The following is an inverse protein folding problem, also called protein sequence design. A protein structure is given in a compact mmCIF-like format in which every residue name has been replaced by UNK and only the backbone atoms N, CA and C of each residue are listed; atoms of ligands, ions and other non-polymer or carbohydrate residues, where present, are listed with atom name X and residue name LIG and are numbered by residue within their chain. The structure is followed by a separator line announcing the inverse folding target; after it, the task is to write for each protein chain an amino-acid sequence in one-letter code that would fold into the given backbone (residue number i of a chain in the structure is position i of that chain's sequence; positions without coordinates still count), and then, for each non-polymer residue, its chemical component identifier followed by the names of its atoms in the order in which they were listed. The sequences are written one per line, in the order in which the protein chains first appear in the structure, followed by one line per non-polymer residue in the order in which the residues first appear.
data_IF_076589606905
#
_entry.id   IF_076589606905
#
_cell.length_a   1.000
_cell.length_b   1.000
_cell.length_c   1.000
_cell.angle_alpha   90.00
_cell.angle_beta   90.00
_cell.angle_gamma   90.00
#
_symmetry.space_group_name_H-M   'P 1'
#
loop_
_entity.id
_entity.type
_entity.pdbx_description
1 polymer ?
#
# COMPACT_ATOMS: atom_id res chain seq x y z
N UNK A 1 11.63 -37.60 -31.33
CA UNK A 1 10.65 -36.38 -31.30
C UNK A 1 10.83 -35.71 -29.32
N UNK A 2 12.02 -34.97 -29.00
CA UNK A 2 11.94 -34.47 -27.83
C UNK A 2 11.59 -33.10 -27.64
N UNK A 3 10.51 -32.84 -26.63
CA UNK A 3 9.29 -31.76 -26.70
C UNK A 3 10.50 -30.96 -25.42
N UNK A 4 11.46 -29.97 -25.91
CA UNK A 4 11.91 -28.85 -24.85
C UNK A 4 11.42 -29.02 -23.37
N UNK A 5 12.07 -29.36 -22.46
CA UNK A 5 12.22 -28.71 -20.99
C UNK A 5 11.34 -27.12 -20.82
N UNK A 6 10.06 -27.10 -19.75
CA UNK A 6 9.69 -26.06 -19.22
C UNK A 6 10.56 -25.29 -18.90
N UNK A 7 10.69 -23.54 -19.47
CA UNK A 7 12.12 -22.69 -19.13
C UNK A 7 10.83 -22.18 -17.42
N UNK A 8 11.60 -22.54 -16.50
CA UNK A 8 11.58 -22.36 -15.01
C UNK A 8 11.36 -20.97 -15.57
N UNK A 9 10.46 -20.50 -15.71
CA UNK A 9 9.94 -18.49 -15.37
C UNK A 9 10.86 -18.31 -14.27
N UNK A 10 11.74 -17.23 -14.19
CA UNK A 10 12.07 -16.87 -12.47
C UNK A 10 10.79 -16.12 -11.79
N UNK A 11 10.82 -16.95 -10.61
CA UNK A 11 9.92 -16.34 -9.79
C UNK A 11 10.46 -14.90 -9.30
N UNK A 12 9.45 -14.20 -10.11
CA UNK A 12 9.42 -12.70 -9.84
C UNK A 12 9.45 -12.65 -8.50
N UNK A 13 10.46 -12.04 -8.11
CA UNK A 13 11.05 -11.20 -6.53
C UNK A 13 10.12 -10.06 -6.66
N UNK A 14 8.99 -10.28 -5.45
CA UNK A 14 8.37 -8.64 -4.87
C UNK A 14 9.62 -7.98 -4.44
N UNK A 15 10.21 -7.14 -4.78
CA UNK A 15 11.04 -5.86 -4.02
C UNK A 15 9.98 -4.92 -3.25
N UNK A 16 10.14 -4.98 -2.69
CA UNK A 16 9.60 -4.05 -1.10
C UNK A 16 10.64 -2.48 -0.78
N UNK A 17 11.87 -2.68 -1.29
CA UNK A 17 12.84 -1.75 -0.94
C UNK A 17 12.13 -0.09 -1.35
N UNK A 18 11.81 0.35 -2.11
CA UNK A 18 10.49 1.32 -2.43
C UNK A 18 9.42 1.61 -1.28
N UNK A 19 8.83 0.24 -1.34
CA UNK A 19 7.60 0.46 -0.32
C UNK A 19 7.98 1.02 1.45
N UNK A 20 9.35 0.34 2.00
CA UNK A 20 9.64 0.61 2.84
C UNK A 20 10.72 2.09 2.98
N UNK A 21 11.19 2.11 1.86
CA UNK A 21 11.58 3.65 2.00
C UNK A 21 10.60 4.74 2.16
N UNK A 22 9.44 4.50 1.75
CA UNK A 22 8.13 5.41 1.61
C UNK A 22 7.70 5.41 3.02
N UNK A 23 7.21 4.29 3.46
CA UNK A 23 7.16 4.36 5.13
C UNK A 23 7.58 4.54 5.87
N UNK A 24 8.86 4.63 5.87
CA UNK A 24 9.61 5.17 6.85
C UNK A 24 9.68 6.61 6.74
N UNK A 25 9.64 7.30 5.27
CA UNK A 25 9.51 8.67 5.26
C UNK A 25 8.38 8.89 6.07
N UNK A 26 7.00 8.71 5.43
CA UNK A 26 5.88 8.56 6.39
C UNK A 26 5.99 8.56 8.12
N UNK A 27 6.36 7.61 8.56
CA UNK A 27 6.38 7.46 9.71
C UNK A 27 7.52 8.95 10.59
N UNK A 28 8.68 8.97 9.52
CA UNK A 28 9.16 10.66 9.94
C UNK A 28 8.24 11.52 9.86
N UNK A 29 7.73 11.76 8.81
CA UNK A 29 7.38 13.14 8.54
C UNK A 29 5.88 13.17 9.80
N UNK A 30 5.04 12.44 9.88
CA UNK A 30 4.22 12.07 10.79
C UNK A 30 4.91 12.14 12.12
N UNK A 31 5.91 11.58 12.69
CA UNK A 31 6.50 12.11 13.75
C UNK A 31 7.07 13.05 14.16
N UNK A 32 7.28 13.99 12.91
CA UNK A 32 7.79 15.32 13.23
C UNK A 32 6.37 16.22 13.21
N UNK A 33 5.60 15.92 12.36
CA UNK A 33 4.22 17.23 12.44
C UNK A 33 3.54 16.86 13.68
N UNK A 34 3.57 15.72 14.75
CA UNK A 34 2.73 15.73 15.93
C UNK A 34 3.50 16.45 17.00
N UNK A 35 4.78 17.09 16.70
CA UNK A 35 5.59 17.86 17.11
C UNK A 35 5.89 19.10 16.74
N UNK A 36 4.81 19.53 15.56
CA UNK A 36 5.21 20.97 15.54
C UNK A 36 3.79 21.71 15.77
N UNK A 37 4.00 22.84 16.08
CA UNK A 37 2.93 23.66 16.54
C UNK A 37 2.07 23.95 15.53
N UNK A 38 0.82 23.93 15.29
CA UNK A 38 0.08 24.25 14.45
C UNK A 38 -0.33 25.79 13.49
N UNK A 39 -0.25 25.97 12.70
CA UNK A 39 -0.01 27.11 11.63
C UNK A 39 1.13 28.21 11.42
N UNK A 40 2.43 26.64 11.54
CA UNK A 40 3.89 27.01 11.10
C UNK A 40 3.37 25.82 9.80
N UNK A 41 4.84 26.52 9.25
CA UNK A 41 5.59 26.05 7.95
C UNK A 41 5.85 25.12 8.41
N UNK A 42 6.61 24.52 9.17
CA UNK A 42 7.04 23.30 9.25
C UNK A 42 5.99 22.58 9.33
N UNK A 43 4.64 22.66 10.26
CA UNK A 43 3.71 21.81 10.40
C UNK A 43 2.89 21.68 9.03
N UNK A 44 2.75 23.10 8.47
CA UNK A 44 2.25 22.54 6.68
C UNK A 44 3.07 21.57 5.64
N UNK A 45 4.34 21.87 6.14
CA UNK A 45 5.53 21.19 5.12
C UNK A 45 5.21 19.75 5.82
N UNK A 46 5.28 19.03 6.50
CA UNK A 46 4.78 17.52 7.31
C UNK A 46 4.20 16.67 7.22
N UNK A 47 2.81 17.93 7.33
CA UNK A 47 1.41 17.77 6.70
C UNK A 47 1.62 17.22 5.36
N UNK A 48 1.92 18.26 4.61
CA UNK A 48 2.30 17.86 2.64
C UNK A 48 3.15 16.50 2.90
N UNK A 49 4.19 16.64 3.16
CA UNK A 49 4.98 15.34 3.31
C UNK A 49 4.13 13.93 3.67
N UNK A 50 3.69 14.17 4.41
CA UNK A 50 2.95 13.21 5.38
C UNK A 50 1.37 12.69 4.24
N UNK A 51 0.99 13.35 3.93
CA UNK A 51 0.04 13.01 2.91
C UNK A 51 0.84 12.63 1.62
N UNK A 52 1.93 13.33 0.71
CA UNK A 52 2.33 12.52 -0.14
C UNK A 52 2.60 11.28 0.06
N UNK A 53 3.39 11.16 1.18
CA UNK A 53 3.68 9.72 1.53
C UNK A 53 2.57 8.22 1.29
N UNK A 54 1.87 8.97 2.18
CA UNK A 54 0.25 7.86 2.12
C UNK A 54 -0.50 7.67 0.72
N UNK A 55 -0.06 8.68 -0.49
CA UNK A 55 -0.96 8.51 -1.77
C UNK A 55 0.47 7.10 -2.08
N UNK A 56 1.57 7.99 -2.41
CA UNK A 56 2.26 6.78 -2.31
C UNK A 56 2.59 5.48 -2.38
N UNK A 57 2.62 5.23 -1.03
CA UNK A 57 1.99 3.75 -0.20
C UNK A 57 1.10 3.32 -0.77
N UNK A 58 -0.26 3.75 -0.89
CA UNK A 58 -1.36 3.02 -1.14
C UNK A 58 -1.89 2.44 -2.01
N UNK A 59 -1.07 3.68 -3.59
CA UNK A 59 -0.37 2.65 -4.77
C UNK A 59 0.39 1.58 -4.59
N UNK A 60 1.59 2.12 -3.96
CA UNK A 60 2.58 0.44 -3.84
C UNK A 60 1.95 -0.76 -3.58
N UNK A 61 1.15 -0.05 -2.35
CA UNK A 61 0.38 -1.41 -1.57
C UNK A 61 -0.33 -2.47 -3.04
N UNK A 62 -1.00 -1.35 -3.20
CA UNK A 62 -2.10 -2.22 -4.38
C UNK A 62 -1.39 -3.10 -5.59
N UNK A 63 0.25 -2.09 -6.31
CA UNK A 63 0.68 -2.73 -6.87
C UNK A 63 1.61 -4.02 -7.12
N UNK A 64 2.05 -4.08 -5.77
CA UNK A 64 3.23 -5.17 -5.09
C UNK A 64 2.09 -6.25 -5.26
N UNK A 65 0.79 -5.91 -4.29
CA UNK A 65 -0.38 -7.26 -3.90
C UNK A 65 -0.40 -7.82 -5.41
N UNK A 66 -1.01 -7.34 -6.22
CA UNK A 66 -0.83 -7.82 -7.49
C UNK A 66 0.27 -8.77 -7.89
N UNK A 67 1.17 -8.16 -7.85
CA UNK A 67 2.55 -9.12 -7.85
C UNK A 67 2.39 -10.61 -6.89
N UNK A 68 2.11 -10.29 -5.63
CA UNK A 68 1.53 -11.32 -4.71
C UNK A 68 0.47 -12.48 -5.60
N UNK A 69 0.00 -11.99 -5.79
CA UNK A 69 -1.64 -12.76 -6.61
C UNK A 69 -0.80 -13.56 -7.61
N UNK A 70 0.05 -12.72 -8.31
CA UNK A 70 -0.27 -13.29 -10.22
C UNK A 70 0.10 -15.00 -9.73
N UNK A 71 0.65 -15.42 -9.23
CA UNK A 71 0.62 -17.13 -8.77
C UNK A 71 -0.31 -17.53 -8.66
N UNK A 72 -1.55 -16.70 -8.17
CA UNK A 72 -2.76 -17.89 -7.70
C UNK A 72 -3.42 -17.94 -8.69
N UNK A 73 -3.10 -17.36 -9.75
CA UNK A 73 -4.17 -17.05 -11.17
C UNK A 73 -3.76 -17.71 -12.46
N UNK A 74 -4.59 -18.71 -13.18
CA UNK A 74 -4.46 -19.08 -14.35
C UNK A 74 -3.73 -18.18 -15.21
N UNK A 75 -4.16 -17.26 -15.41
CA UNK A 75 -3.44 -15.87 -16.41
C UNK A 75 -2.97 -14.46 -15.42
N UNK A 76 -2.03 -13.90 -15.50
CA UNK A 76 -1.50 -12.75 -15.04
C UNK A 76 -1.80 -11.68 -15.08
N UNK A 77 -2.99 -11.72 -16.57
CA UNK A 77 -3.77 -10.43 -17.06
C UNK A 77 -5.03 -10.42 -16.43
N UNK A 78 -5.19 -11.09 -15.75
CA UNK A 78 -6.31 -11.75 -14.76
C UNK A 78 -6.68 -10.81 -13.91
N UNK A 79 -5.22 -10.67 -12.79
CA UNK A 79 -4.57 -10.53 -12.18
C UNK A 79 -4.81 -8.40 -12.10
N UNK A 80 -3.86 -8.33 -13.24
CA UNK A 80 -3.55 -6.87 -13.76
C UNK A 80 -4.67 -6.18 -14.15
N UNK A 81 -5.75 -6.89 -14.36
CA UNK A 81 -7.53 -6.16 -14.75
C UNK A 81 -7.94 -5.55 -13.46
N UNK A 82 -8.07 -6.66 -12.58
CA UNK A 82 -8.74 -6.10 -10.95
C UNK A 82 -8.75 -4.84 -10.33
N UNK A 83 -9.66 -4.27 -9.99
CA UNK A 83 -10.13 -3.03 -9.09
C UNK A 83 -9.38 -3.05 -8.25
N UNK A 84 -8.81 -1.75 -7.19
CA UNK A 84 -8.49 -1.92 -5.69
C UNK A 84 -8.85 -3.16 -5.39
N UNK A 85 -10.29 -2.71 -4.97
CA UNK A 85 -11.15 -3.62 -3.77
C UNK A 85 -11.26 -5.11 -4.50
N UNK A 86 -10.88 -5.90 -5.19
CA UNK A 86 -10.88 -6.97 -5.77
C UNK A 86 -9.65 -7.51 -5.40
N UNK A 87 -8.66 -6.49 -5.44
CA UNK A 87 -7.09 -7.16 -5.23
C UNK A 87 -7.12 -7.53 -3.57
N UNK A 88 -7.82 -6.69 -2.82
CA UNK A 88 -7.23 -6.64 -1.33
C UNK A 88 -8.37 -8.23 -1.08
N UNK A 89 -9.66 -8.07 -1.46
CA UNK A 89 -10.21 -8.93 -1.43
C UNK A 89 -9.82 -10.50 -1.58
N UNK A 90 -8.77 -10.16 -2.99
CA UNK A 90 -8.34 -11.43 -3.72
C UNK A 90 -6.92 -11.91 -2.86
N UNK A 91 -6.47 -11.19 -2.19
CA UNK A 91 -5.31 -11.54 -1.03
C UNK A 91 -5.94 -12.26 0.33
N UNK A 92 -7.48 -11.80 0.90
CA UNK A 92 -8.07 -11.91 1.71
C UNK A 92 -8.13 -13.88 1.38
N UNK A 93 -8.65 -13.78 0.63
CA UNK A 93 -8.89 -15.38 -0.13
C UNK A 93 -7.47 -16.42 0.00
N UNK A 94 -6.35 -15.79 -0.12
CA UNK A 94 -5.30 -16.32 -0.35
C UNK A 94 -4.51 -16.31 1.09
N UNK A 95 -4.83 -15.37 2.40
CA UNK A 95 -4.63 -15.38 3.74
C UNK A 95 -3.06 -14.76 3.55
N UNK A 96 -3.25 -14.08 2.76
CA UNK A 96 -2.37 -12.72 2.77
C UNK A 96 -2.54 -11.51 3.31
N UNK A 97 -3.99 -11.28 4.19
CA UNK A 97 -4.03 -10.49 4.81
C UNK A 97 -5.25 -11.00 5.79
N UNK A 98 -5.69 -10.17 6.43
CA UNK A 98 -7.32 -10.43 6.78
C UNK A 98 -8.14 -9.81 6.41
N UNK A 99 -9.20 -9.99 7.12
CA UNK A 99 -10.67 -9.34 6.74
C UNK A 99 -10.62 -7.97 6.82
N UNK A 100 -10.03 -8.01 8.57
CA UNK A 100 -9.93 -6.39 9.12
C UNK A 100 -9.21 -5.20 8.54
N UNK A 101 -7.90 -5.67 8.09
CA UNK A 101 -6.57 -5.03 7.44
C UNK A 101 -7.55 -4.77 6.08
N UNK A 102 -7.96 -5.53 5.40
CA UNK A 102 -8.85 -5.44 3.84
C UNK A 102 -9.96 -4.26 4.32
N UNK A 103 -10.73 -4.26 4.92
CA UNK A 103 -11.24 -3.27 5.12
C UNK A 103 -10.58 -2.01 5.73
N UNK A 104 -9.81 -1.98 6.47
CA UNK A 104 -8.72 -0.55 6.54
C UNK A 104 -8.33 -0.42 4.97
N UNK A 105 -7.66 -0.99 4.42
CA UNK A 105 -7.45 -0.67 3.25
C UNK A 105 -8.48 -0.64 2.01
N UNK A 106 -9.59 -0.51 2.26
CA UNK A 106 -10.81 -0.13 1.20
C UNK A 106 -11.25 1.21 2.05
N UNK A 107 -10.99 1.66 3.40
CA UNK A 107 -11.39 3.14 3.95
C UNK A 107 -10.20 4.15 3.66
N UNK A 108 -8.71 3.48 3.53
CA UNK A 108 -7.97 4.09 3.02
C UNK A 108 -8.19 4.79 1.73
N UNK A 109 -8.37 3.84 0.48
CA UNK A 109 -8.32 4.18 -0.72
C UNK A 109 -9.79 5.10 -0.65
N UNK A 110 -10.92 4.92 -0.34
CA UNK A 110 -12.15 5.87 -0.45
C UNK A 110 -11.44 7.16 0.08
N UNK A 111 -11.17 7.06 1.34
CA UNK A 111 -10.80 8.75 1.87
C UNK A 111 -9.71 9.37 0.73
N UNK A 112 -8.87 8.87 0.01
CA UNK A 112 -8.02 8.87 -1.26
C UNK A 112 -9.13 9.51 -2.38
N UNK A 113 -10.10 8.76 -2.45
CA UNK A 113 -10.88 9.33 -3.86
C UNK A 113 -11.93 10.66 -3.53
N UNK A 114 -12.18 10.53 -2.32
CA UNK A 114 -13.10 11.86 -1.99
C UNK A 114 -12.02 12.92 -1.90
N UNK A 115 -11.18 12.70 -1.68
CA UNK A 115 -10.23 13.98 -1.64
C UNK A 115 -9.91 15.12 -2.69
N UNK A 116 -9.96 14.23 -4.04
CA UNK A 116 -9.79 15.15 -5.32
C UNK A 116 -11.00 15.92 -5.74
N UNK A 117 -12.19 16.07 -4.35
CA UNK A 117 -12.95 16.78 -4.90
C UNK A 117 -13.26 18.16 -3.90
N UNK A 118 -12.75 18.24 -3.05
CA UNK A 118 -12.84 19.42 -1.37
C UNK A 118 -11.79 19.70 -1.37
N UNK A 119 -11.23 20.96 -1.50
CA UNK A 119 -9.95 21.84 -1.54
C UNK A 119 -9.70 21.94 -0.03
N UNK A 120 -8.56 20.49 0.37
CA UNK A 120 -7.30 20.93 1.34
C UNK A 120 -7.17 20.70 3.02
N UNK A 121 -8.45 21.36 3.42
CA UNK A 121 -9.00 21.78 4.60
C UNK A 121 -9.37 20.21 5.21
N UNK A 122 -10.47 19.71 5.09
CA UNK A 122 -10.98 18.27 5.71
C UNK A 122 -9.98 17.29 5.31
N UNK A 123 -9.35 16.98 4.39
CA UNK A 123 -8.88 16.15 3.82
C UNK A 123 -7.66 15.73 5.06
N UNK A 124 -6.70 16.49 5.65
CA UNK A 124 -5.73 16.33 6.61
C UNK A 124 -6.56 15.90 8.17
N UNK A 125 -7.31 16.84 8.57
CA UNK A 125 -7.83 16.25 9.63
C UNK A 125 -8.07 14.43 9.91
N UNK A 126 -8.90 14.34 8.79
CA UNK A 126 -9.43 13.02 8.69
C UNK A 126 -8.25 12.20 8.11
N UNK A 127 -7.39 12.53 7.37
CA UNK A 127 -6.50 11.23 6.63
C UNK A 127 -5.02 11.18 8.63
N UNK A 128 -4.85 12.41 8.69
CA UNK A 128 -4.14 12.23 9.70
C UNK A 128 -4.57 11.58 11.13
N UNK A 129 -5.66 11.51 11.23
CA UNK A 129 -6.40 10.01 12.22
C UNK A 129 -5.97 8.75 11.91
N UNK A 130 -5.84 8.33 10.51
CA UNK A 130 -5.19 7.35 9.94
C UNK A 130 -4.18 7.00 10.19
N UNK A 131 -3.21 7.65 9.91
CA UNK A 131 -1.85 7.54 9.50
C UNK A 131 -1.21 6.73 10.24
N UNK A 132 -1.26 6.90 12.29
CA UNK A 132 -1.10 5.79 12.87
C UNK A 132 -0.88 4.31 12.63
N UNK A 133 -2.33 4.14 11.92
CA UNK A 133 -2.84 2.76 11.81
C UNK A 133 -2.61 2.23 10.74
N UNK A 134 -2.41 3.02 9.17
CA UNK A 134 -2.17 2.68 7.98
C UNK A 134 -0.37 2.52 7.80
N UNK A 135 -0.28 3.49 9.13
CA UNK A 135 1.95 2.56 8.84
C UNK A 135 1.74 1.26 9.52
N UNK A 136 1.13 0.99 10.44
CA UNK A 136 1.02 -0.32 11.33
C UNK A 136 1.12 -1.52 9.59
N UNK A 137 -0.21 -0.88 9.41
CA UNK A 137 -0.91 -1.78 8.13
C UNK A 137 -0.10 -1.78 7.00
N UNK A 138 0.70 -0.79 6.78
CA UNK A 138 1.92 -0.80 5.55
C UNK A 138 2.78 -1.56 6.04
N UNK A 139 3.42 -1.41 7.27
CA UNK A 139 4.47 -2.34 7.60
C UNK A 139 4.05 -3.81 7.67
N UNK A 140 2.73 -4.01 8.09
CA UNK A 140 2.40 -5.39 8.29
C UNK A 140 2.43 -6.02 6.48
N UNK A 141 1.90 -5.21 5.88
CA UNK A 141 2.00 -5.51 4.30
C UNK A 141 3.54 -6.41 3.64
N UNK A 142 4.37 -5.21 4.06
CA UNK A 142 5.96 -5.04 3.26
C UNK A 142 6.49 -6.68 3.93
N UNK A 143 6.36 -6.67 5.24
CA UNK A 143 6.50 -8.16 5.73
C UNK A 143 6.22 -9.53 5.29
N UNK A 144 4.43 -9.38 5.05
CA UNK A 144 3.70 -10.20 3.99
C UNK A 144 4.53 -10.67 2.48
N UNK A 145 4.42 -9.42 1.73
CA UNK A 145 5.30 -9.14 0.49
C UNK A 145 6.74 -9.95 0.56
N UNK A 146 7.43 -9.85 1.62
CA UNK A 146 8.95 -9.93 1.60
C UNK A 146 8.70 -11.70 1.79
N UNK A 147 7.59 -11.99 2.70
CA UNK A 147 7.89 -13.92 2.81
C UNK A 147 7.20 -14.49 1.56
N UNK A 148 6.84 -13.52 0.65
CA UNK A 148 6.27 -14.28 -0.93
C UNK A 148 7.89 -14.33 -1.48
N UNK A 149 8.38 -13.56 -1.44
CA UNK A 149 9.56 -14.17 -2.23
C UNK A 149 10.89 -15.47 -1.78
N UNK A 150 10.11 -15.80 -0.46
CA UNK A 150 10.97 -17.38 0.01
C UNK A 150 10.07 -18.15 0.43
N UNK A 151 8.91 -18.80 -0.50
CA UNK A 151 8.26 -19.71 -0.40
C UNK A 151 8.68 -20.31 -2.17
#
# INVERSE_FOLDING_TARGET
MLRPVSKFEPMMKIDTTYLERCIAALERAYSLLIKSEVDTIEYDMFRSASIKEFEIILEQAGKLLRKALKPYFHSPKEVDRMVFKNVFRNAVLRDLITDEQCERWLQYRDNRNNTAHDYGVNFANETLVFLPQFIKDSMDLSAVLKNQNDQ
#
